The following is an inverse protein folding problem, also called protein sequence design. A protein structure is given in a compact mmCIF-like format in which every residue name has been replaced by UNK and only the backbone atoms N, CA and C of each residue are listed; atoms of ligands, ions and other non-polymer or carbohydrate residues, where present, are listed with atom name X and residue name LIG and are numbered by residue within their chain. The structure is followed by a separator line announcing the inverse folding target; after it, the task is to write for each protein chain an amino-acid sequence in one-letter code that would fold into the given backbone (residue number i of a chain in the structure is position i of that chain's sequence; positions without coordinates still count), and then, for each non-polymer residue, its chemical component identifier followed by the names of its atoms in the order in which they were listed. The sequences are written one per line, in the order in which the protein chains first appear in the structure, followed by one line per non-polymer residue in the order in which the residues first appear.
data_IF_224857897060
#
_entry.id   IF_224857897060
#
_cell.length_a   1.000
_cell.length_b   1.000
_cell.length_c   1.000
_cell.angle_alpha   90.00
_cell.angle_beta   90.00
_cell.angle_gamma   90.00
#
_symmetry.space_group_name_H-M   'P 1'
#
loop_
_entity.id
_entity.type
_entity.pdbx_description
1 polymer ?
#
# COMPACT_ATOMS: atom_id res chain seq x y z
N UNK A 1 3.68 9.71 -4.93
CA UNK A 1 2.38 10.04 -3.64
C UNK A 1 1.79 11.19 -4.44
N UNK A 2 2.36 12.09 -5.12
CA UNK A 2 1.99 13.18 -5.51
C UNK A 2 1.16 13.66 -6.67
N UNK A 3 1.42 12.52 -7.68
CA UNK A 3 0.28 12.30 -9.11
C UNK A 3 -0.74 11.57 -8.80
N UNK A 4 -1.34 10.50 -7.31
CA UNK A 4 -2.44 10.10 -7.19
C UNK A 4 -3.40 11.04 -6.37
N UNK A 5 -2.58 12.11 -5.76
CA UNK A 5 -3.64 13.29 -4.60
C UNK A 5 -3.37 14.26 -5.20
N UNK A 6 -2.48 14.49 -6.55
CA UNK A 6 -2.41 16.44 -6.70
C UNK A 6 -2.05 16.16 -8.25
N UNK A 7 -2.77 15.00 -8.90
CA UNK A 7 -2.24 15.47 -10.38
C UNK A 7 -2.83 16.89 -10.84
N UNK A 8 -3.24 17.68 -10.66
CA UNK A 8 -3.79 19.43 -10.87
C UNK A 8 -2.67 20.10 -10.68
N UNK A 9 -1.37 19.78 -9.98
CA UNK A 9 -0.59 20.44 -9.33
C UNK A 9 0.67 19.88 -10.05
N UNK A 10 0.66 18.71 -10.77
CA UNK A 10 1.98 18.15 -11.32
C UNK A 10 2.70 18.25 -11.88
N UNK A 11 4.41 18.29 -12.23
CA UNK A 11 5.12 19.29 -13.27
C UNK A 11 6.29 18.12 -13.37
N UNK A 12 5.72 17.93 -14.92
CA UNK A 12 6.79 16.42 -15.78
C UNK A 12 7.76 17.01 -15.89
N UNK A 13 8.52 18.02 -15.59
CA UNK A 13 10.14 18.25 -15.51
C UNK A 13 10.65 17.53 -14.08
N UNK A 14 10.01 17.32 -13.00
CA UNK A 14 10.13 16.28 -12.15
C UNK A 14 10.31 15.07 -12.00
N UNK A 15 9.79 14.83 -12.94
CA UNK A 15 9.82 13.18 -13.12
C UNK A 15 10.64 12.19 -14.61
N UNK A 16 11.59 11.88 -13.78
CA UNK A 16 12.04 10.94 -15.33
C UNK A 16 11.14 9.93 -16.12
N UNK A 17 11.38 10.51 -16.93
CA UNK A 17 10.16 10.16 -18.32
C UNK A 17 10.83 8.77 -18.98
N UNK A 18 11.65 8.23 -18.78
CA UNK A 18 12.37 6.97 -19.68
C UNK A 18 11.84 5.86 -18.33
N UNK A 19 10.90 6.12 -17.15
CA UNK A 19 10.55 5.10 -16.73
C UNK A 19 9.33 4.53 -17.22
N UNK A 20 8.71 5.55 -17.94
CA UNK A 20 7.26 5.94 -18.53
C UNK A 20 7.32 5.38 -20.32
N UNK A 21 8.88 4.76 -20.69
CA UNK A 21 8.85 4.41 -22.13
C UNK A 21 7.56 3.25 -22.56
N UNK A 22 6.95 2.33 -21.83
CA UNK A 22 5.86 1.49 -22.32
C UNK A 22 4.17 2.99 -22.44
N UNK A 23 4.30 4.43 -21.73
CA UNK A 23 3.28 4.92 -22.14
C UNK A 23 3.19 5.79 -23.46
N UNK A 24 2.53 6.24 -23.96
CA UNK A 24 2.45 7.10 -25.09
C UNK A 24 2.76 8.66 -24.37
N UNK A 25 3.92 8.98 -24.42
CA UNK A 25 3.94 10.63 -23.77
C UNK A 25 3.57 11.80 -23.97
N UNK A 26 2.87 11.86 -25.36
CA UNK A 26 2.33 13.15 -26.24
C UNK A 26 0.97 12.76 -25.40
N UNK A 27 0.36 11.57 -25.86
CA UNK A 27 -1.23 11.41 -24.78
C UNK A 27 -1.08 12.12 -23.60
N UNK A 28 -0.08 11.55 -22.87
CA UNK A 28 -0.27 11.44 -21.51
C UNK A 28 0.03 12.86 -20.95
N UNK A 29 0.77 13.77 -22.05
CA UNK A 29 1.72 15.02 -21.14
C UNK A 29 0.01 15.75 -22.31
N UNK A 30 -0.62 15.96 -23.84
CA UNK A 30 -2.02 16.37 -23.80
C UNK A 30 -3.15 15.95 -22.72
N UNK A 31 -3.28 14.97 -22.01
CA UNK A 31 -4.50 14.55 -21.41
C UNK A 31 -4.00 15.27 -20.02
N UNK A 32 -3.24 15.60 -19.34
CA UNK A 32 -2.52 15.89 -18.20
C UNK A 32 -2.85 17.31 -18.48
N UNK A 33 -2.23 18.17 -19.34
CA UNK A 33 -2.56 19.66 -19.30
C UNK A 33 -3.94 20.10 -19.70
N UNK A 34 -4.77 19.21 -20.28
CA UNK A 34 -6.68 19.23 -20.38
C UNK A 34 -6.84 19.52 -19.08
N UNK A 35 -6.68 18.15 -18.44
CA UNK A 35 -6.67 17.75 -16.92
C UNK A 35 -6.50 18.94 -15.72
N UNK A 36 -5.40 19.28 -16.05
CA UNK A 36 -5.28 20.67 -15.11
C UNK A 36 -5.57 22.00 -15.77
N UNK A 37 -6.56 21.79 -16.69
CA UNK A 37 -7.13 23.04 -17.28
C UNK A 37 -8.64 22.74 -16.66
N UNK A 38 -8.87 21.72 -16.12
CA UNK A 38 -10.59 21.51 -16.00
C UNK A 38 -10.80 22.22 -14.81
N UNK A 39 -11.69 23.19 -13.67
CA UNK A 39 -11.75 23.61 -12.39
C UNK A 39 -12.48 22.34 -11.91
N UNK A 40 -12.94 21.62 -12.68
CA UNK A 40 -14.42 20.41 -12.11
C UNK A 40 -13.54 19.64 -11.39
N UNK A 41 -11.98 19.15 -12.38
CA UNK A 41 -10.99 17.76 -11.90
C UNK A 41 -10.74 18.79 -10.46
N UNK A 42 -9.73 19.72 -10.50
CA UNK A 42 -8.90 20.48 -9.71
C UNK A 42 -9.84 20.48 -8.09
N UNK A 43 -11.21 21.33 -8.36
CA UNK A 43 -12.19 21.36 -7.41
C UNK A 43 -12.24 19.69 -6.64
N UNK A 44 -12.58 18.76 -7.10
CA UNK A 44 -12.52 17.48 -6.93
C UNK A 44 -11.65 16.68 -5.85
N UNK A 45 -10.55 17.24 -6.83
CA UNK A 45 -9.27 16.41 -5.93
C UNK A 45 -9.00 17.73 -4.61
N UNK A 46 -8.73 18.48 -4.89
CA UNK A 46 -8.92 19.57 -3.58
C UNK A 46 -10.12 19.30 -2.41
N UNK A 47 -11.05 18.44 -2.45
CA UNK A 47 -11.80 17.86 -1.61
C UNK A 47 -11.75 16.69 -1.13
N UNK A 48 -11.10 15.66 -2.25
CA UNK A 48 -10.35 14.70 -1.91
C UNK A 48 -9.30 14.78 -0.62
N UNK A 49 -7.92 15.92 -1.19
CA UNK A 49 -6.96 16.02 -0.19
C UNK A 49 -7.83 16.15 1.17
N UNK A 50 -8.60 17.39 1.75
CA UNK A 50 -9.38 17.62 2.52
C UNK A 50 -9.77 16.00 3.26
N UNK A 51 -10.83 15.80 2.62
CA UNK A 51 -11.40 14.02 3.19
C UNK A 51 -9.91 13.62 3.54
N UNK A 52 -9.17 13.65 3.07
CA UNK A 52 -7.60 12.70 3.26
C UNK A 52 -6.78 13.07 4.37
N UNK A 53 -7.08 14.63 4.65
CA UNK A 53 -6.21 14.98 5.89
C UNK A 53 -7.18 14.48 6.99
N UNK A 54 -8.92 14.77 7.02
CA UNK A 54 -9.51 14.52 8.08
C UNK A 54 -9.29 13.12 8.32
N UNK A 55 -9.38 12.24 7.88
CA UNK A 55 -9.02 10.82 7.69
C UNK A 55 -7.83 10.57 8.52
N UNK A 56 -6.93 11.18 8.16
CA UNK A 56 -5.30 11.61 8.76
C UNK A 56 -5.70 11.66 10.36
N UNK A 57 -5.69 12.77 10.47
CA UNK A 57 -6.08 13.36 11.67
C UNK A 57 -6.73 12.49 12.85
N UNK A 58 -8.39 11.71 12.04
CA UNK A 58 -9.27 10.99 12.83
C UNK A 58 -8.38 9.71 13.29
N UNK A 59 -7.12 8.97 12.62
CA UNK A 59 -6.34 7.95 12.89
C UNK A 59 -5.63 8.19 13.75
N UNK A 60 -5.14 9.27 13.78
CA UNK A 60 -3.84 9.87 15.30
C UNK A 60 -5.05 10.00 16.46
N UNK A 61 -6.32 10.02 16.66
CA UNK A 61 -6.77 9.89 17.88
C UNK A 61 -7.57 8.43 17.60
N UNK A 62 -7.39 7.60 16.82
CA UNK A 62 -7.45 6.08 17.21
C UNK A 62 -9.06 5.63 16.84
N UNK A 63 -9.62 7.16 16.37
CA UNK A 63 -11.22 6.66 15.56
C UNK A 63 -10.90 5.46 14.87
N UNK A 64 -12.09 5.04 14.81
CA UNK A 64 -12.08 3.58 13.29
C UNK A 64 -12.72 4.42 11.95
N UNK A 65 -11.55 4.17 11.18
CA UNK A 65 -11.88 5.27 10.34
C UNK A 65 -12.37 4.69 8.58
N UNK A 66 -13.22 5.18 7.55
CA UNK A 66 -13.07 4.87 6.42
C UNK A 66 -11.71 4.41 5.26
N UNK A 67 -11.79 3.81 4.47
CA UNK A 67 -10.28 3.15 4.05
C UNK A 67 -10.43 4.47 2.81
N UNK A 68 -8.61 4.56 3.39
CA UNK A 68 -8.15 6.38 2.24
C UNK A 68 -8.52 5.47 0.81
N UNK A 69 -7.99 4.04 0.41
CA UNK A 69 -8.03 3.79 -0.80
C UNK A 69 -9.49 3.94 -1.12
N UNK A 70 -10.15 3.48 -1.14
CA UNK A 70 -11.53 3.78 -1.03
C UNK A 70 -11.90 4.92 -1.76
N UNK A 71 -11.21 5.46 -0.85
CA UNK A 71 -11.74 7.37 -1.60
C UNK A 71 -11.15 7.65 -2.32
N UNK A 72 -10.20 7.65 -2.98
CA UNK A 72 -8.75 7.49 -4.00
C UNK A 72 -9.75 6.93 -5.03
N UNK A 73 -9.60 5.85 -4.73
CA UNK A 73 -10.32 5.31 -6.26
C UNK A 73 -11.77 5.18 -6.58
N UNK A 74 -12.50 5.68 -5.58
CA UNK A 74 -14.25 6.53 -6.26
C UNK A 74 -13.73 7.71 -6.88
N UNK A 75 -12.71 8.53 -6.54
CA UNK A 75 -13.11 9.82 -7.37
C UNK A 75 -12.00 9.87 -8.81
N UNK A 76 -11.01 8.53 -8.83
CA UNK A 76 -10.08 7.69 -9.67
C UNK A 76 -11.10 6.75 -10.94
N UNK A 77 -12.74 6.36 -10.14
CA UNK A 77 -13.04 5.81 -11.52
C UNK A 77 -14.35 6.84 -11.86
N UNK A 78 -14.65 8.11 -11.20
CA UNK A 78 -15.47 8.84 -11.94
C UNK A 78 -14.63 10.04 -13.14
N UNK A 79 -13.09 9.77 -13.15
CA UNK A 79 -13.24 10.50 -14.11
C UNK A 79 -13.06 10.16 -15.60
N UNK A 80 -13.24 10.94 -16.82
CA UNK A 80 -13.78 10.18 -18.10
C UNK A 80 -12.75 9.10 -18.73
N UNK A 81 -13.10 8.50 -20.19
CA UNK A 81 -12.34 7.22 -20.29
C UNK A 81 -11.25 7.87 -21.14
N UNK A 82 -11.40 9.34 -21.61
CA UNK A 82 -10.38 10.29 -22.44
C UNK A 82 -9.54 10.16 -21.76
N UNK A 83 -9.11 10.18 -20.03
CA UNK A 83 -8.31 10.09 -19.58
C UNK A 83 -7.59 8.80 -20.01
N UNK A 84 -7.20 8.09 -20.74
CA UNK A 84 -6.51 6.51 -20.29
C UNK A 84 -5.47 6.32 -20.24
N UNK A 85 -4.55 6.95 -20.48
CA UNK A 85 -3.05 7.15 -20.52
C UNK A 85 -2.54 8.01 -18.78
N UNK A 86 -3.20 8.71 -18.85
CA UNK A 86 -3.51 9.44 -16.94
C UNK A 86 -3.90 8.41 -15.92
N UNK A 87 -4.69 7.89 -16.73
CA UNK A 87 -4.98 6.82 -15.63
C UNK A 87 -4.96 5.41 -15.58
N UNK A 88 -4.00 5.08 -16.64
CA UNK A 88 -3.03 3.83 -16.76
C UNK A 88 -1.42 4.12 -15.71
N UNK A 89 -0.83 5.59 -15.85
CA UNK A 89 0.29 6.18 -15.64
C UNK A 89 -0.43 6.32 -13.72
N UNK A 90 -1.33 6.62 -13.49
CA UNK A 90 -2.00 6.70 -12.02
C UNK A 90 -2.13 4.99 -11.58
N UNK A 91 -2.14 4.00 -11.98
CA UNK A 91 -2.47 3.00 -11.48
C UNK A 91 -1.38 1.88 -11.09
N UNK A 92 -0.45 2.50 -12.38
CA UNK A 92 1.20 2.03 -12.14
C UNK A 92 1.46 2.46 -11.14
N UNK A 93 1.68 3.63 -11.01
CA UNK A 93 2.56 3.97 -9.66
C UNK A 93 1.61 3.42 -8.81
N UNK A 94 0.29 3.47 -8.46
CA UNK A 94 -0.38 3.06 -7.10
C UNK A 94 -0.06 1.92 -7.09
N UNK A 95 0.04 0.62 -7.73
CA UNK A 95 0.42 -0.48 -7.57
C UNK A 95 1.92 -0.42 -7.05
N UNK A 96 3.12 0.06 -7.57
CA UNK A 96 3.91 0.01 -6.95
C UNK A 96 4.16 0.65 -5.82
N UNK A 97 3.89 1.19 -5.40
CA UNK A 97 3.92 2.43 -3.67
C UNK A 97 2.81 1.29 -2.87
N UNK A 98 2.00 0.51 -2.89
CA UNK A 98 0.74 0.19 -2.40
C UNK A 98 2.09 -1.72 -2.49
N UNK A 99 2.34 -2.32 -3.59
CA UNK A 99 3.30 -2.98 -2.83
C UNK A 99 4.28 -3.13 -2.35
N UNK A 100 5.26 -1.88 -2.16
CA UNK A 100 6.39 -1.44 -1.32
C UNK A 100 5.57 -1.29 0.05
N UNK A 101 4.42 -0.58 0.24
CA UNK A 101 4.56 -0.58 1.45
C UNK A 101 3.74 -1.70 2.48
N UNK A 102 3.20 -2.87 1.67
CA UNK A 102 2.56 -4.24 1.70
C UNK A 102 4.07 -5.05 2.29
N UNK A 103 4.85 -4.69 1.33
CA UNK A 103 6.29 -5.66 2.35
C UNK A 103 6.92 -5.33 2.69
N UNK A 104 6.84 -4.03 2.97
CA UNK A 104 7.53 -3.53 4.08
C UNK A 104 6.79 -3.69 5.24
N UNK A 105 5.57 -3.96 5.13
CA UNK A 105 4.43 -4.13 6.49
C UNK A 105 4.83 -5.72 6.83
N UNK A 106 4.89 -6.89 6.08
CA UNK A 106 5.12 -7.62 5.74
C UNK A 106 6.72 -8.35 6.36
N UNK A 107 7.22 -7.37 5.92
CA UNK A 107 8.67 -7.82 6.81
C UNK A 107 8.96 -7.19 7.96
N UNK A 108 7.87 -6.31 8.54
CA UNK A 108 8.25 -5.53 9.78
C UNK A 108 7.50 -6.61 10.59
N UNK A 109 6.30 -7.35 10.03
CA UNK A 109 5.59 -8.33 11.16
C UNK A 109 6.72 -9.33 10.99
N UNK A 110 6.63 -10.24 10.17
CA UNK A 110 7.73 -11.35 10.23
C UNK A 110 9.17 -10.83 11.01
N UNK A 111 9.63 -9.92 11.16
CA UNK A 111 10.64 -9.22 12.19
C UNK A 111 10.36 -9.20 13.01
N UNK A 112 8.92 -8.86 13.41
CA UNK A 112 8.65 -9.03 15.17
C UNK A 112 8.16 -10.60 16.01
N UNK A 113 7.51 -11.35 14.71
CA UNK A 113 7.78 -12.96 14.96
C UNK A 113 8.93 -13.71 15.21
N UNK A 114 9.87 -13.05 14.51
CA UNK A 114 11.47 -13.53 14.89
C UNK A 114 12.14 -13.59 16.64
N UNK A 115 12.05 -14.30 16.83
CA UNK A 115 12.62 -14.33 17.97
C UNK A 115 13.69 -14.45 18.44
N UNK A 116 14.70 -13.42 19.74
CA UNK A 116 16.19 -13.27 19.77
C UNK A 116 16.86 -14.05 19.90
N UNK A 117 16.73 -15.47 19.69
CA UNK A 117 17.46 -16.55 19.75
C UNK A 117 17.60 -17.44 18.34
N UNK A 118 17.07 -16.58 17.30
CA UNK A 118 17.41 -17.33 16.30
C UNK A 118 18.20 -16.11 15.50
N UNK A 119 19.08 -16.75 15.02
CA UNK A 119 20.11 -15.77 14.11
C UNK A 119 19.38 -15.55 12.59
N UNK A 120 18.82 -16.81 12.31
CA UNK A 120 18.38 -16.59 10.74
C UNK A 120 16.45 -16.87 10.27
N UNK A 121 15.61 -16.44 9.52
CA UNK A 121 14.32 -17.00 9.40
C UNK A 121 14.15 -17.53 8.10
N UNK A 122 14.31 -19.30 8.14
CA UNK A 122 14.34 -19.95 7.20
C UNK A 122 13.21 -19.38 5.99
N UNK A 123 12.86 -19.50 4.83
CA UNK A 123 12.34 -19.65 3.40
C UNK A 123 11.01 -20.39 3.91
N UNK A 124 10.73 -22.17 4.45
CA UNK A 124 9.88 -22.18 5.67
C UNK A 124 9.20 -21.77 6.33
N UNK A 125 9.55 -20.84 7.37
CA UNK A 125 9.46 -20.05 8.36
C UNK A 125 8.38 -19.35 7.94
N UNK A 126 9.30 -18.13 7.04
CA UNK A 126 8.67 -16.96 6.49
C UNK A 126 7.25 -16.95 5.78
N UNK A 127 6.97 -18.09 4.72
CA UNK A 127 6.32 -18.70 3.85
C UNK A 127 5.00 -18.91 5.12
N UNK A 128 5.07 -19.58 6.03
CA UNK A 128 4.13 -20.41 7.16
C UNK A 128 3.63 -19.14 8.04
N UNK A 129 4.72 -18.24 7.99
CA UNK A 129 4.25 -16.99 9.17
C UNK A 129 3.09 -15.67 7.76
N UNK A 130 3.39 -15.65 7.00
CA UNK A 130 2.71 -15.35 5.94
C UNK A 130 1.18 -16.22 5.48
N UNK A 131 0.95 -17.32 5.37
CA UNK A 131 0.10 -18.19 5.27
C UNK A 131 -1.12 -17.75 6.41
N UNK A 132 -0.05 -17.94 7.88
CA UNK A 132 -1.12 -18.19 9.08
C UNK A 132 -1.69 -16.27 8.92
N UNK A 133 -0.85 -15.54 8.24
CA UNK A 133 -1.61 -13.87 8.03
C UNK A 133 -2.47 -13.98 7.32
N UNK A 134 -2.42 -14.25 5.94
CA UNK A 134 -3.61 -14.32 5.24
C UNK A 134 -4.22 -15.09 5.33
N UNK A 135 -4.47 -16.09 5.65
CA UNK A 135 -5.80 -17.04 5.99
C UNK A 135 -6.42 -17.07 7.53
N UNK A 136 -7.22 -17.58 7.55
CA UNK A 136 -8.66 -17.40 8.60
C UNK A 136 -8.26 -18.61 9.73
N UNK A 137 -7.19 -19.23 9.59
CA UNK A 137 -6.67 -20.32 10.10
C UNK A 137 -6.40 -19.90 11.84
N UNK A 138 -7.32 -20.51 12.56
CA UNK A 138 -7.50 -20.43 14.05
C UNK A 138 -6.27 -21.81 14.27
N UNK A 139 -5.07 -21.86 14.96
CA UNK A 139 -4.20 -22.89 15.42
C UNK A 139 -5.07 -22.96 17.00
N UNK A 140 -5.22 -24.41 16.98
CA UNK A 140 -5.36 -24.88 18.72
C UNK A 140 -4.03 -24.77 19.47
N UNK A 141 -4.48 -23.53 20.42
CA UNK A 141 -3.63 -23.29 21.04
C UNK A 141 -3.03 -24.01 22.38
N UNK A 142 -4.39 -24.67 22.83
CA UNK A 142 -4.70 -25.53 24.20
C UNK A 142 -3.70 -27.28 23.84
N UNK A 143 -3.94 -27.58 22.32
CA UNK A 143 -3.42 -28.68 21.56
C UNK A 143 -1.92 -28.39 21.42
N UNK A 144 -1.29 -27.26 20.93
CA UNK A 144 -0.39 -27.22 20.79
C UNK A 144 0.61 -27.00 22.26
N UNK A 145 0.18 -26.33 22.75
CA UNK A 145 0.69 -26.01 24.37
C UNK A 145 0.78 -27.45 25.06
N UNK A 146 0.10 -28.46 24.84
CA UNK A 146 -0.14 -29.41 25.45
C UNK A 146 1.42 -30.60 24.83
N UNK A 147 1.78 -30.03 23.87
CA UNK A 147 2.42 -31.30 23.16
C UNK A 147 3.75 -30.09 23.01
N UNK A 148 4.13 -29.54 23.93
CA UNK A 148 5.32 -28.78 23.88
C UNK A 148 5.94 -28.76 24.79
N UNK A 149 5.67 -29.80 25.79
CA UNK A 149 6.42 -29.69 27.24
C UNK A 149 7.15 -31.54 27.37
N UNK A 150 8.26 -31.48 26.93
CA UNK A 150 9.36 -32.71 27.81
C UNK A 150 10.68 -32.27 26.66
N UNK A 151 11.52 -31.33 26.76
CA UNK A 151 12.81 -31.66 26.47
C UNK A 151 13.19 -31.66 27.79
N UNK A 152 13.79 -32.22 28.62
CA UNK A 152 14.65 -31.93 29.96
C UNK A 152 16.40 -31.41 29.33
N UNK A 153 16.65 -30.28 29.55
CA UNK A 153 17.74 -30.36 29.52
C UNK A 153 18.72 -30.89 30.77
N UNK A 154 19.99 -32.17 30.46
CA UNK A 154 19.86 -32.46 31.18
C UNK A 154 21.37 -31.48 32.06
N UNK A 155 20.75 -31.59 33.30
CA UNK A 155 21.96 -30.75 34.11
C UNK A 155 23.14 -32.07 34.89
N UNK A 156 23.77 -32.23 33.65
CA UNK A 156 25.20 -32.44 34.37
C UNK A 156 25.56 -31.94 35.87
N UNK A 157 25.72 -33.18 36.39
CA UNK A 157 25.69 -33.34 38.12
C UNK A 157 27.35 -33.53 38.21
#
# INVERSE_FOLDING_TARGET
MNIIICPDTLSLEKFNLKVLEWVNLNDFEMELVDFQSSTIWKEKFVILRNELEEIQRDRAIGKLIGNIGDKILKVWNEIPKDYSTLKIVVLAIFSIFSSTYSCESLFSEINFIKPDLRNELTNECSVACTLLKVTNYKPNINELASSVQQQKSHQNK
#
